data_IF_307855282205
#
_entry.id   IF_307855282205
#
_cell.length_a   1.000
_cell.length_b   1.000
_cell.length_c   1.000
_cell.angle_alpha   90.00
_cell.angle_beta   90.00
_cell.angle_gamma   90.00
#
_symmetry.space_group_name_H-M   'P 1'
#
loop_
_entity.id
_entity.type
_entity.pdbx_description
1 polymer ?
#
# COMPACT_ATOMS: atom_id res chain seq x y z
N UNK A 1 -44.96 15.60 -18.67
CA UNK A 1 -44.30 16.25 -18.06
C UNK A 1 -43.71 15.73 -16.89
N UNK A 2 -44.66 15.54 -15.65
CA UNK A 2 -44.16 15.51 -14.38
C UNK A 2 -43.56 13.76 -14.13
N UNK A 3 -43.42 13.29 -15.16
CA UNK A 3 -43.34 11.28 -15.04
C UNK A 3 -41.62 11.64 -15.44
N UNK A 4 -41.30 12.40 -16.24
CA UNK A 4 -39.85 12.18 -16.19
C UNK A 4 -39.18 12.90 -15.76
N UNK A 5 -39.38 13.95 -14.61
CA UNK A 5 -39.06 14.41 -13.64
C UNK A 5 -38.44 13.56 -12.63
N UNK A 6 -39.41 12.67 -12.07
CA UNK A 6 -39.44 11.83 -11.35
C UNK A 6 -38.40 10.65 -11.62
N UNK A 7 -38.12 10.09 -12.97
CA UNK A 7 -37.27 9.21 -13.62
C UNK A 7 -35.96 9.79 -13.54
N UNK A 8 -35.84 11.10 -13.58
CA UNK A 8 -34.44 11.94 -13.91
C UNK A 8 -33.80 11.70 -12.25
N UNK A 9 -34.97 11.93 -11.28
CA UNK A 9 -34.56 12.06 -10.00
C UNK A 9 -34.22 10.46 -9.39
N UNK A 10 -34.61 9.58 -10.26
CA UNK A 10 -34.34 8.44 -9.53
C UNK A 10 -33.20 7.71 -9.83
N UNK A 11 -32.60 8.35 -11.73
CA UNK A 11 -31.36 7.96 -11.66
C UNK A 11 -30.13 8.96 -11.07
N UNK A 12 -30.51 9.69 -10.93
CA UNK A 12 -29.37 10.43 -10.12
C UNK A 12 -29.35 10.12 -8.82
N UNK A 13 -30.40 9.97 -7.71
CA UNK A 13 -30.43 8.89 -6.99
C UNK A 13 -29.49 7.41 -6.67
N UNK A 14 -30.05 7.15 -7.86
CA UNK A 14 -29.13 5.60 -8.09
C UNK A 14 -27.27 5.93 -8.00
N UNK A 15 -27.47 6.80 -8.89
CA UNK A 15 -26.16 6.72 -9.70
C UNK A 15 -24.93 7.81 -8.33
N UNK A 16 -25.46 8.19 -7.48
CA UNK A 16 -25.04 8.83 -6.12
C UNK A 16 -24.84 7.53 -5.32
N UNK A 17 -25.80 6.77 -4.86
CA UNK A 17 -25.95 5.66 -4.28
C UNK A 17 -24.88 4.58 -4.93
N UNK A 18 -24.40 4.30 -6.24
CA UNK A 18 -23.93 3.68 -6.69
C UNK A 18 -22.07 4.01 -6.32
N UNK A 19 -21.72 5.37 -6.71
CA UNK A 19 -20.54 6.28 -6.26
C UNK A 19 -20.13 5.97 -4.58
N UNK A 20 -20.97 6.37 -3.56
CA UNK A 20 -20.96 5.73 -2.47
C UNK A 20 -20.77 4.55 -2.35
N UNK A 21 -20.88 3.84 -2.72
CA UNK A 21 -20.74 1.99 -2.38
C UNK A 21 -19.20 1.96 -2.98
N UNK A 22 -18.52 2.27 -3.35
CA UNK A 22 -16.91 2.26 -3.64
C UNK A 22 -15.91 3.08 -3.04
N UNK A 23 -16.50 3.47 -1.74
CA UNK A 23 -15.60 4.63 -1.36
C UNK A 23 -15.14 3.69 0.23
N UNK A 24 -14.06 2.72 -0.17
CA UNK A 24 -13.58 2.52 0.85
C UNK A 24 -12.86 3.97 2.39
N UNK A 25 -13.08 3.75 3.03
CA UNK A 25 -12.78 4.49 4.02
C UNK A 25 -10.87 4.86 3.92
N UNK A 26 -10.35 5.32 3.11
CA UNK A 26 -8.79 5.89 3.39
C UNK A 26 -8.71 6.85 4.14
N UNK A 27 -8.00 6.29 5.18
CA UNK A 27 -7.69 7.15 6.27
C UNK A 27 -6.52 8.03 5.73
N UNK A 28 -6.26 9.11 6.12
CA UNK A 28 -4.76 9.61 5.77
C UNK A 28 -3.67 9.10 6.00
N UNK A 29 -3.22 8.43 7.28
CA UNK A 29 -2.59 7.54 8.12
C UNK A 29 -2.09 5.98 7.50
N UNK A 30 -1.17 5.57 7.89
CA UNK A 30 -0.82 4.08 7.64
C UNK A 30 -2.10 3.27 7.78
N UNK A 31 -2.36 2.46 7.23
CA UNK A 31 -3.71 1.85 7.31
C UNK A 31 -2.50 -0.20 6.60
N UNK A 32 -3.06 -0.88 7.68
CA UNK A 32 -2.79 -2.16 7.35
C UNK A 32 -3.25 -2.52 6.28
N UNK A 33 -2.91 -3.36 5.43
CA UNK A 33 -3.77 -3.80 4.21
C UNK A 33 -2.99 -5.40 4.08
N UNK A 34 -3.61 -5.87 3.18
CA UNK A 34 -3.33 -7.65 3.15
C UNK A 34 -2.25 -7.55 1.51
N UNK A 35 -1.60 -8.41 1.64
CA UNK A 35 -0.24 -7.90 0.46
C UNK A 35 -1.10 -8.26 -0.75
N UNK A 36 -0.70 -7.70 -1.92
CA UNK A 36 -1.26 -8.06 -3.22
C UNK A 36 -0.15 -7.92 -4.21
N UNK A 37 0.41 -8.88 -4.48
CA UNK A 37 1.37 -8.98 -5.57
C UNK A 37 1.06 -8.23 -6.88
N UNK A 38 0.29 -7.77 -7.05
CA UNK A 38 0.07 -6.65 -8.57
C UNK A 38 0.23 -5.36 -7.98
N UNK A 39 -0.18 -4.87 -6.47
CA UNK A 39 -0.19 -3.82 -5.90
C UNK A 39 1.07 -3.24 -5.19
N UNK A 40 1.60 -4.47 -4.82
CA UNK A 40 2.91 -3.85 -3.84
C UNK A 40 4.29 -4.99 -4.62
N UNK A 41 3.97 -5.45 -5.62
CA UNK A 41 4.91 -6.32 -5.63
C UNK A 41 6.68 -5.91 -5.75
N UNK A 42 6.33 -5.27 -6.69
CA UNK A 42 7.47 -3.80 -6.90
C UNK A 42 7.96 -2.98 -6.21
N UNK A 43 7.12 -2.41 -5.14
CA UNK A 43 7.70 -2.27 -4.09
C UNK A 43 8.09 -3.01 -2.97
N UNK A 44 7.80 -4.46 -2.77
CA UNK A 44 7.96 -5.20 -1.91
C UNK A 44 9.64 -5.73 -2.53
N UNK A 45 10.19 -5.68 -3.55
CA UNK A 45 11.24 -6.11 -3.95
C UNK A 45 12.52 -5.48 -4.35
N UNK A 46 11.86 -3.78 -4.16
CA UNK A 46 12.56 -2.67 -3.93
C UNK A 46 12.82 -2.77 -2.57
N UNK A 47 12.06 -2.91 -1.36
CA UNK A 47 12.74 -3.50 -0.55
C UNK A 47 13.72 -4.09 -0.12
N UNK A 48 13.40 -5.65 -0.63
CA UNK A 48 14.33 -6.60 -0.34
C UNK A 48 15.31 -6.24 -1.15
N UNK A 49 15.63 -6.36 -2.02
CA UNK A 49 16.64 -5.82 -2.68
C UNK A 49 17.85 -4.23 -1.93
N UNK A 50 16.90 -3.59 -1.85
CA UNK A 50 17.62 -2.40 -0.62
C UNK A 50 18.10 -3.13 0.58
N UNK A 51 17.53 -4.37 1.42
CA UNK A 51 17.92 -4.35 2.22
C UNK A 51 19.45 -5.91 1.78
N UNK A 52 19.51 -6.51 0.93
CA UNK A 52 19.95 -6.91 0.54
C UNK A 52 21.47 -5.89 0.38
N UNK A 53 21.51 -5.16 -0.37
CA UNK A 53 22.21 -3.94 -1.06
C UNK A 53 23.18 -3.07 0.96
N UNK A 54 22.51 -3.53 1.90
CA UNK A 54 22.85 -2.87 3.06
C UNK A 54 24.41 -4.05 3.34
N UNK A 55 24.53 -5.03 2.75
CA UNK A 55 24.83 -6.54 3.27
C UNK A 55 24.11 -7.23 4.89
N UNK A 56 23.30 -6.51 4.86
CA UNK A 56 22.31 -7.49 6.11
C UNK A 56 22.22 -9.04 5.43
N UNK A 57 22.19 -9.78 6.73
CA UNK A 57 22.31 -11.39 5.87
C UNK A 57 20.70 -11.74 5.83
N UNK A 58 19.98 -11.72 4.43
CA UNK A 58 18.57 -11.99 3.60
C UNK A 58 19.41 -13.67 4.08
N UNK A 59 18.04 -14.06 5.12
CA UNK A 59 17.71 -15.69 4.09
C UNK A 59 17.31 -15.59 2.85
N UNK A 60 17.28 -16.54 2.60
CA UNK A 60 16.47 -16.87 1.00
C UNK A 60 15.08 -16.77 0.74
N UNK A 61 14.41 -16.94 2.08
CA UNK A 61 12.93 -17.12 2.13
C UNK A 61 12.44 -15.99 3.10
N UNK A 62 12.65 -14.49 3.12
CA UNK A 62 12.45 -13.39 3.84
C UNK A 62 10.85 -13.70 4.02
N UNK A 63 10.47 -13.43 5.92
CA UNK A 63 9.21 -13.44 5.77
C UNK A 63 8.60 -12.09 5.97
N UNK A 64 7.32 -11.92 5.16
CA UNK A 64 6.55 -10.69 4.96
C UNK A 64 5.96 -11.20 6.24
N UNK A 65 5.66 -10.43 7.55
CA UNK A 65 4.72 -10.20 8.66
C UNK A 65 3.60 -9.50 8.39
N UNK A 66 3.80 -8.20 7.86
CA UNK A 66 3.18 -7.02 7.44
C UNK A 66 3.00 -6.05 6.58
N UNK A 67 1.62 -5.31 6.18
CA UNK A 67 1.99 -4.47 4.84
C UNK A 67 1.35 -3.42 5.51
N UNK A 68 1.92 -2.15 5.39
CA UNK A 68 0.76 -0.69 5.44
C UNK A 68 0.92 0.17 4.26
N UNK A 69 -0.20 0.46 4.28
CA UNK A 69 -0.38 1.48 2.82
C UNK A 69 -0.61 3.04 3.60
N UNK A 70 -0.28 4.20 2.79
CA UNK A 70 -0.57 5.10 3.24
C UNK A 70 -0.97 6.09 1.56
N UNK A 71 -1.89 6.77 1.29
CA UNK A 71 -1.97 7.59 -0.02
C UNK A 71 -1.23 8.85 0.57
N UNK A 72 -0.47 9.49 -0.37
CA UNK A 72 0.05 10.74 -0.38
C UNK A 72 0.27 11.25 -1.94
N UNK A 73 1.71 12.26 -2.12
CA UNK A 73 1.48 11.97 -3.42
C UNK A 73 2.10 11.07 -4.16
N UNK A 74 1.30 10.03 -4.27
CA UNK A 74 2.17 8.81 -4.27
C UNK A 74 1.77 8.11 -3.22
N UNK A 75 1.91 6.18 -3.49
CA UNK A 75 1.74 5.12 -2.67
C UNK A 75 3.34 4.99 -1.54
N UNK A 76 2.58 5.50 -0.40
CA UNK A 76 3.71 4.89 0.57
C UNK A 76 3.28 3.82 1.15
N UNK A 77 4.29 2.72 0.85
CA UNK A 77 3.94 1.42 1.62
C UNK A 77 5.32 0.88 2.85
N UNK A 78 5.26 0.50 3.42
CA UNK A 78 5.75 -0.20 4.74
C UNK A 78 5.51 -1.32 4.72
N UNK A 79 6.76 -2.25 4.94
CA UNK A 79 6.82 -3.78 4.76
C UNK A 79 8.06 -3.88 6.05
N UNK A 80 6.88 -4.76 7.26
CA UNK A 80 7.43 -5.57 7.86
C UNK A 80 8.10 -6.58 7.51
N UNK A 81 9.52 -7.07 7.54
CA UNK A 81 10.09 -8.12 7.06
C UNK A 81 10.82 -8.76 7.95
N UNK A 82 11.15 -9.96 7.66
CA UNK A 82 11.61 -10.84 8.98
C UNK A 82 12.86 -11.65 8.18
N UNK A 83 14.23 -11.62 8.55
CA UNK A 83 15.48 -12.76 8.19
C UNK A 83 15.71 -13.08 9.27
N UNK A 84 15.84 -14.77 9.61
CA UNK A 84 16.73 -14.96 10.78
C UNK A 84 16.44 -14.98 12.42
N UNK A 85 15.02 -14.15 12.06
CA UNK A 85 14.73 -14.10 13.26
C UNK A 85 14.67 -12.35 13.70
N UNK A 86 14.85 -11.41 12.76
CA UNK A 86 15.63 -9.92 12.71
C UNK A 86 14.53 -9.36 12.25
N UNK A 87 13.86 -8.41 12.98
CA UNK A 87 12.57 -7.98 12.06
C UNK A 87 13.41 -6.43 11.69
N UNK A 88 13.11 -6.43 10.60
CA UNK A 88 13.21 -5.07 9.56
C UNK A 88 11.52 -4.34 9.09
N UNK A 89 11.89 -3.00 9.11
CA UNK A 89 11.13 -2.01 8.70
C UNK A 89 11.44 -1.19 7.35
N UNK A 90 10.87 -1.43 6.42
CA UNK A 90 11.17 -0.40 5.06
C UNK A 90 10.10 -0.15 4.40
N UNK A 91 10.38 1.41 4.19
CA UNK A 91 9.36 2.35 3.39
C UNK A 91 9.84 2.48 2.30
N UNK A 92 9.04 2.42 1.73
CA UNK A 92 9.27 3.06 -0.16
C UNK A 92 7.83 3.73 -0.57
N UNK A 93 8.39 4.35 -1.33
CA UNK A 93 7.28 5.33 -2.26
C UNK A 93 7.43 5.29 -3.84
N UNK A 94 6.10 4.92 -3.83
CA UNK A 94 6.16 4.74 -4.96
C UNK A 94 4.92 5.85 -6.02
N UNK A 95 5.66 6.34 -7.13
CA UNK A 95 4.69 7.02 -7.97
C UNK A 95 4.91 6.72 -9.36
N UNK A 96 4.03 5.97 -9.60
CA UNK A 96 3.77 5.25 -10.67
C UNK A 96 3.64 5.76 -12.48
N UNK A 97 2.95 7.34 -11.92
CA UNK A 97 2.87 8.03 -12.83
C UNK A 97 4.38 8.83 -13.57
N UNK A 98 5.17 8.54 -12.24
CA UNK A 98 7.00 9.40 -13.01
C UNK A 98 7.82 8.38 -13.51
N UNK A 99 7.14 6.82 -12.86
CA UNK A 99 8.03 5.67 -12.64
C UNK A 99 8.90 5.38 -12.03
N UNK A 100 8.63 6.53 -10.43
CA UNK A 100 9.48 6.44 -9.61
C UNK A 100 9.13 5.48 -8.53
N UNK A 101 10.20 4.79 -8.22
CA UNK A 101 10.16 3.61 -6.43
C UNK A 101 10.96 3.97 -5.89
N UNK A 102 11.18 4.30 -4.53
CA UNK A 102 12.51 4.79 -4.08
C UNK A 102 12.22 4.21 -2.86
N UNK A 103 12.92 3.47 -1.96
CA UNK A 103 12.80 3.02 -0.98
C UNK A 103 13.98 4.91 0.24
N UNK A 104 12.73 4.85 1.34
CA UNK A 104 12.70 6.68 2.01
C UNK A 104 13.01 6.13 2.91
N UNK A 105 13.20 4.70 3.65
CA UNK A 105 13.47 4.73 5.22
C UNK A 105 13.41 2.77 5.18
N UNK A 106 14.72 2.53 6.28
CA UNK A 106 14.73 1.50 6.71
C UNK A 106 15.35 1.61 7.99
N UNK A 107 14.85 0.33 8.97
CA UNK A 107 14.94 0.08 9.99
C UNK A 107 15.07 -0.94 10.85
N UNK A 108 16.03 -1.59 11.52
CA UNK A 108 16.35 -2.83 12.24
C UNK A 108 14.83 -2.64 13.39
N UNK A 109 14.18 -3.75 13.49
CA UNK A 109 13.35 -3.80 14.59
C UNK A 109 14.12 -4.15 16.14
N UNK A 110 14.40 -3.65 17.03
CA UNK A 110 14.68 -3.89 18.27
C UNK A 110 14.21 -5.21 18.76
N UNK A 111 14.94 -6.55 19.25
CA UNK A 111 14.18 -7.63 20.04
C UNK A 111 14.43 -6.86 21.61
N UNK A 112 12.88 -6.97 22.00
CA UNK A 112 12.72 -6.88 23.35
C UNK A 112 13.15 -7.78 24.34
#
# INVERSE_FOLDING_TARGET
MRKLIFLAVIAVCLSIAYAQSNNDHIEGGYQQVEYNQETHGEAYQAALHYLSSKEIETSINPKLVAVYQKIVSGAMYKFHIMFNDQGWIVEVWSQPWLNNLQVVSFKRIPKN
#
